data_IF_858293124085
#
_entry.id   IF_858293124085
#
_cell.length_a   1.000
_cell.length_b   1.000
_cell.length_c   1.000
_cell.angle_alpha   90.00
_cell.angle_beta   90.00
_cell.angle_gamma   90.00
#
_symmetry.space_group_name_H-M   'P 1'
#
loop_
_entity.id
_entity.type
_entity.pdbx_description
1 polymer ?
#
# COMPACT_ATOMS: atom_id res chain seq x y z
N UNK A 1 -5.98 -5.47 -23.08
CA UNK A 1 -4.98 -5.43 -21.76
C UNK A 1 -5.93 -5.58 -20.89
N UNK A 2 -5.88 -6.14 -19.69
CA UNK A 2 -6.30 -6.61 -18.69
C UNK A 2 -6.63 -5.56 -17.67
N UNK A 3 -7.84 -4.97 -17.29
CA UNK A 3 -7.87 -3.70 -16.65
C UNK A 3 -8.62 -4.09 -15.21
N UNK A 4 -8.29 -3.81 -14.08
CA UNK A 4 -8.78 -4.18 -12.54
C UNK A 4 -9.41 -2.92 -12.06
N UNK A 5 -10.41 -2.51 -11.23
CA UNK A 5 -10.78 -1.76 -10.63
C UNK A 5 -10.93 -2.54 -9.01
N UNK A 6 -11.02 -1.07 -8.35
CA UNK A 6 -10.91 -1.63 -6.58
C UNK A 6 -12.39 -0.80 -6.11
N UNK A 7 -13.20 -1.44 -5.41
CA UNK A 7 -14.29 -0.86 -4.32
C UNK A 7 -13.53 -0.78 -2.59
N UNK A 8 -13.14 0.25 -2.16
CA UNK A 8 -12.40 -0.15 -1.10
C UNK A 8 -12.92 1.41 0.05
N UNK A 9 -13.34 1.15 1.02
CA UNK A 9 -13.96 2.61 1.74
C UNK A 9 -14.99 3.43 1.10
N UNK A 10 -15.69 2.45 0.38
CA UNK A 10 -16.88 3.66 -0.76
C UNK A 10 -16.66 4.29 -1.42
N UNK A 11 -15.19 4.01 -1.85
CA UNK A 11 -14.41 4.46 -3.12
C UNK A 11 -14.16 3.46 -4.44
N UNK A 12 -14.40 4.35 -5.07
CA UNK A 12 -13.67 3.24 -6.45
C UNK A 12 -12.10 3.90 -7.13
N UNK A 13 -11.39 2.82 -7.24
CA UNK A 13 -10.05 3.41 -7.82
C UNK A 13 -9.92 2.30 -9.12
N UNK A 14 -9.02 3.51 -9.76
CA UNK A 14 -9.07 2.28 -11.29
C UNK A 14 -9.83 3.05 -12.36
N UNK A 15 -10.32 2.26 -13.58
CA UNK A 15 -9.38 1.41 -13.92
C UNK A 15 -7.88 1.35 -14.01
N UNK A 16 -7.26 0.13 -13.90
CA UNK A 16 -5.44 0.31 -13.69
C UNK A 16 -5.17 -0.98 -14.38
N UNK A 17 -4.25 -0.99 -15.15
CA UNK A 17 -3.81 -1.91 -16.05
C UNK A 17 -3.17 -3.03 -15.13
N UNK A 18 -3.80 -4.63 -14.87
CA UNK A 18 -3.35 -5.28 -14.11
C UNK A 18 -2.03 -5.93 -14.14
N UNK A 19 -1.15 -5.69 -14.95
CA UNK A 19 0.29 -5.78 -14.56
C UNK A 19 0.77 -4.53 -13.52
N UNK A 20 0.41 -3.35 -13.59
CA UNK A 20 0.95 -2.32 -12.85
C UNK A 20 0.16 -2.44 -11.72
N UNK A 21 -0.73 -3.29 -10.74
CA UNK A 21 -1.25 -3.26 -9.69
C UNK A 21 -1.14 -4.48 -8.80
N UNK A 22 -0.56 -4.48 -7.35
CA UNK A 22 -0.01 -5.45 -6.37
C UNK A 22 -1.30 -5.50 -5.81
N UNK A 23 -2.70 -6.16 -5.64
CA UNK A 23 -3.75 -6.44 -5.14
C UNK A 23 -2.84 -6.54 -3.54
N UNK A 24 -2.36 -6.36 -2.66
CA UNK A 24 -1.40 -6.55 -1.22
C UNK A 24 -2.52 -6.85 -0.16
N UNK A 25 -3.59 -6.31 -0.32
CA UNK A 25 -4.73 -7.35 0.58
C UNK A 25 -5.12 -8.34 0.41
N UNK A 26 -5.72 -8.50 -0.59
CA UNK A 26 -6.19 -9.64 -1.35
C UNK A 26 -5.14 -10.69 -1.61
N UNK A 27 -4.09 -10.42 -1.74
CA UNK A 27 -2.34 -11.73 -1.58
C UNK A 27 -2.30 -12.07 0.03
N UNK A 28 -2.63 -11.23 1.21
CA UNK A 28 -2.07 -11.84 2.49
C UNK A 28 -3.58 -12.24 2.61
N UNK A 29 -4.22 -12.17 2.42
CA UNK A 29 -6.11 -12.62 2.80
C UNK A 29 -5.61 -14.37 2.24
N UNK A 30 -5.39 -14.13 0.96
CA UNK A 30 -5.37 -15.72 -0.06
C UNK A 30 -4.32 -16.51 0.94
N UNK A 31 -3.19 -16.16 1.21
CA UNK A 31 -2.04 -16.34 1.50
C UNK A 31 -2.09 -16.40 3.00
N UNK A 32 -3.13 -16.21 3.48
CA UNK A 32 -3.43 -16.53 5.47
C UNK A 32 -1.87 -15.78 6.30
N UNK A 33 -1.77 -14.65 5.41
CA UNK A 33 -0.67 -13.96 6.13
C UNK A 33 -1.05 -13.40 7.75
N UNK A 34 -0.47 -13.54 8.69
CA UNK A 34 -0.49 -12.95 10.02
C UNK A 34 -0.21 -11.10 9.65
N UNK A 35 0.80 -10.97 8.42
CA UNK A 35 0.95 -9.33 8.86
C UNK A 35 -0.33 -8.22 8.24
N UNK A 36 -0.74 -7.60 8.32
CA UNK A 36 -1.45 -6.40 8.01
C UNK A 36 -1.11 -5.89 6.34
N UNK A 37 -1.92 -5.48 5.53
CA UNK A 37 -2.06 -4.64 3.97
C UNK A 37 -2.25 -4.22 3.40
N UNK A 38 -1.95 -2.81 3.13
CA UNK A 38 -2.56 -1.77 2.16
C UNK A 38 -3.45 -2.65 1.27
N UNK A 39 -4.43 -1.58 0.60
CA UNK A 39 -5.42 -2.08 -0.03
C UNK A 39 -4.50 -2.99 -2.03
N UNK A 40 -3.74 -1.91 -2.45
CA UNK A 40 -3.05 -2.33 -3.17
C UNK A 40 -1.37 -1.50 -2.98
N UNK A 41 -0.54 -2.04 -4.14
CA UNK A 41 0.25 -1.23 -4.20
C UNK A 41 0.17 -0.80 -5.96
N UNK A 42 0.00 0.55 -6.11
CA UNK A 42 0.43 0.86 -7.88
C UNK A 42 1.76 1.05 -8.52
N UNK A 43 1.59 0.63 -9.42
CA UNK A 43 3.36 0.70 -10.34
C UNK A 43 3.17 2.26 -11.44
N UNK A 44 3.75 3.44 -11.51
CA UNK A 44 3.24 4.43 -12.32
C UNK A 44 4.07 5.15 -12.37
N UNK A 45 4.85 4.70 -13.73
CA UNK A 45 6.35 5.55 -14.26
C UNK A 45 7.70 4.90 -13.28
N UNK A 46 8.17 6.01 -12.96
CA UNK A 46 9.34 5.79 -11.86
C UNK A 46 8.43 5.42 -10.03
N UNK A 47 7.37 6.24 -10.06
CA UNK A 47 6.46 5.45 -8.34
C UNK A 47 6.10 3.76 -8.43
N UNK A 48 6.26 3.52 -7.32
CA UNK A 48 5.72 2.66 -6.49
C UNK A 48 4.75 3.00 -5.25
N UNK A 49 3.66 3.31 -5.38
CA UNK A 49 2.75 3.81 -4.64
C UNK A 49 1.99 3.03 -3.59
N UNK A 50 1.77 2.30 -2.66
CA UNK A 50 1.48 1.62 -1.73
C UNK A 50 0.01 2.95 -1.09
N UNK A 51 -0.86 2.41 -1.44
CA UNK A 51 -2.23 2.92 -1.11
C UNK A 51 -3.32 2.29 0.08
N UNK A 52 -3.29 2.99 0.94
CA UNK A 52 -4.40 2.58 2.01
C UNK A 52 -5.48 3.53 2.03
N UNK A 53 -7.14 3.24 2.22
CA UNK A 53 -8.10 4.23 1.58
C UNK A 53 -9.14 3.42 3.10
N UNK A 54 -9.03 4.65 3.69
CA UNK A 54 -10.26 4.73 4.67
C UNK A 54 -11.56 5.63 4.51
N UNK A 55 -12.72 5.43 5.10
CA UNK A 55 -14.11 5.98 4.87
C UNK A 55 -14.79 6.39 6.59
N UNK A 56 -14.16 5.33 7.37
CA UNK A 56 -14.50 5.76 8.90
C UNK A 56 -13.54 6.14 9.64
N UNK A 57 -13.88 7.63 9.90
CA UNK A 57 -12.26 8.11 11.03
C UNK A 57 -12.89 8.44 12.18
N UNK A 58 -12.18 7.87 13.32
CA UNK A 58 -12.36 7.97 14.65
C UNK A 58 -12.39 10.05 15.08
N UNK A 59 -13.39 9.88 15.65
CA UNK A 59 -13.45 11.19 15.90
C UNK A 59 -13.14 12.20 17.16
N UNK A 60 -12.38 11.09 17.97
CA UNK A 60 -11.09 11.64 19.41
C UNK A 60 -9.53 11.36 18.58
N UNK A 61 -9.36 12.17 19.05
CA UNK A 61 -7.72 12.65 18.77
C UNK A 61 -7.00 11.53 19.57
N UNK A 62 -7.42 11.22 20.62
CA UNK A 62 -6.73 10.15 21.09
C UNK A 62 -6.57 8.85 20.41
N UNK A 63 -7.45 8.44 19.89
CA UNK A 63 -7.95 7.35 19.24
C UNK A 63 -7.14 7.64 17.82
N UNK A 64 -8.03 8.78 16.85
CA UNK A 64 -6.59 8.99 15.98
C UNK A 64 -5.17 8.29 16.17
N UNK A 65 -4.27 9.34 17.06
CA UNK A 65 -2.99 9.19 17.71
C UNK A 65 -2.74 7.77 17.72
N UNK A 66 -3.56 7.16 18.58
CA UNK A 66 -2.75 5.61 19.28
C UNK A 66 -3.24 4.60 18.32
N UNK A 67 -4.04 4.21 17.70
CA UNK A 67 -5.13 3.52 17.19
C UNK A 67 -4.95 3.46 15.29
N UNK A 68 -5.79 4.67 15.27
CA UNK A 68 -5.99 4.74 13.61
C UNK A 68 -4.65 4.85 13.00
N UNK A 69 -3.90 5.92 12.72
CA UNK A 69 -2.33 6.29 12.62
C UNK A 69 -1.43 5.39 12.42
N UNK A 70 -1.11 4.86 13.76
CA UNK A 70 0.00 3.27 14.24
C UNK A 70 -0.60 2.48 13.23
N UNK A 71 -2.27 1.65 12.91
CA UNK A 71 -2.88 1.15 12.10
C UNK A 71 -2.61 0.86 10.79
N UNK A 72 -2.56 2.29 10.12
CA UNK A 72 -2.15 2.79 8.71
C UNK A 72 -0.45 2.82 8.60
N UNK A 73 0.55 2.75 9.50
CA UNK A 73 1.61 3.07 9.46
C UNK A 73 2.13 1.38 9.27
N UNK A 74 1.30 0.10 10.18
CA UNK A 74 1.80 -1.14 10.36
C UNK A 74 1.31 -1.28 8.89
N UNK A 75 -0.10 -1.16 8.28
CA UNK A 75 -0.10 -1.36 7.23
C UNK A 75 1.07 -1.75 5.95
N UNK A 76 1.39 0.36 5.87
CA UNK A 76 2.45 0.55 5.15
C UNK A 76 3.42 -0.56 4.65
N UNK A 77 3.97 -0.42 6.49
CA UNK A 77 5.34 -1.00 7.00
C UNK A 77 5.29 -2.56 6.40
N UNK A 78 4.49 -3.29 6.80
CA UNK A 78 4.30 -4.56 6.53
C UNK A 78 3.91 -4.73 5.15
N UNK A 79 3.62 -4.10 4.45
CA UNK A 79 3.46 -4.46 2.87
C UNK A 79 4.72 -4.03 1.90
N UNK A 80 5.17 -3.06 2.61
CA UNK A 80 6.99 -2.66 2.05
C UNK A 80 7.65 -3.84 2.40
N UNK A 81 7.67 -4.82 3.85
CA UNK A 81 8.30 -5.73 4.13
C UNK A 81 7.93 -6.99 3.13
N UNK A 82 6.58 -6.88 2.49
CA UNK A 82 6.20 -7.97 1.24
C UNK A 82 6.71 -7.91 0.64
N UNK A 83 6.50 -6.67 -0.32
CA UNK A 83 7.37 -6.23 -1.43
C UNK A 83 8.75 -6.59 -2.03
N UNK A 84 9.50 -6.35 -0.52
CA UNK A 84 10.96 -6.22 -0.67
C UNK A 84 11.21 -7.73 -0.38
N UNK A 85 10.37 -8.45 0.00
CA UNK A 85 10.72 -9.73 0.04
C UNK A 85 10.80 -10.70 -1.58
N UNK A 86 9.79 -10.16 -1.97
CA UNK A 86 9.54 -10.36 -3.25
C UNK A 86 11.09 -10.12 -3.89
N UNK A 87 10.94 -8.46 -3.86
CA UNK A 87 12.85 -8.17 -4.81
C UNK A 87 13.75 -9.01 -4.08
N UNK A 88 13.72 -9.54 -3.32
CA UNK A 88 14.73 -10.21 -2.59
C UNK A 88 14.58 -12.11 -2.68
N UNK A 89 13.82 -12.17 -3.70
CA UNK A 89 13.09 -13.49 -4.16
C UNK A 89 12.97 -14.52 -2.90
N UNK A 90 12.76 -14.55 -1.69
CA UNK A 90 12.24 -14.94 -0.58
C UNK A 90 10.90 -15.53 -0.72
N UNK A 91 10.41 -14.65 -1.03
CA UNK A 91 8.59 -15.10 -1.49
C UNK A 91 8.77 -16.60 -2.52
N UNK A 92 8.31 -17.92 -2.32
CA UNK A 92 8.26 -18.56 -3.67
C UNK A 92 7.76 -18.22 -5.07
N UNK A 93 8.61 -18.81 -6.47
CA UNK A 93 8.18 -17.79 -7.60
C UNK A 93 7.09 -18.65 -7.99
N UNK A 94 5.99 -19.10 -7.80
CA UNK A 94 5.06 -19.94 -8.09
C UNK A 94 3.53 -19.32 -8.12
N UNK A 95 3.37 -17.84 -7.47
CA UNK A 95 2.37 -17.14 -7.41
C UNK A 95 1.88 -16.29 -8.52
N UNK A 96 1.17 -16.23 -9.61
CA UNK A 96 0.35 -15.18 -9.86
C UNK A 96 0.29 -14.14 -9.58
N UNK A 97 -0.66 -13.99 -8.28
CA UNK A 97 -0.34 -12.43 -7.73
C UNK A 97 0.84 -11.78 -7.48
N UNK A 98 1.76 -12.53 -7.16
CA UNK A 98 2.94 -11.64 -7.50
C UNK A 98 3.76 -11.57 -9.30
N UNK A 99 2.84 -11.34 -10.22
CA UNK A 99 3.37 -11.05 -11.42
C UNK A 99 3.29 -9.59 -11.03
N UNK A 100 2.58 -8.43 -11.02
CA UNK A 100 2.77 -7.52 -10.60
C UNK A 100 4.25 -6.90 -10.23
N UNK A 101 4.61 -7.76 -9.68
CA UNK A 101 6.31 -7.25 -8.62
C UNK A 101 7.40 -7.47 -9.79
N UNK A 102 6.89 -8.32 -10.53
CA UNK A 102 8.05 -9.33 -11.38
C UNK A 102 8.72 -8.48 -12.52
N UNK A 103 10.03 -8.54 -12.73
CA UNK A 103 10.92 -7.48 -13.29
C UNK A 103 10.67 -5.81 -13.29
N UNK A 104 10.40 -5.75 -12.16
CA UNK A 104 10.51 -3.98 -11.68
C UNK A 104 11.38 -3.59 -11.19
N UNK A 105 12.26 -2.55 -11.89
CA UNK A 105 13.49 -2.18 -11.64
C UNK A 105 13.45 -1.29 -9.87
N UNK A 106 13.75 -2.16 -8.80
CA UNK A 106 13.51 -1.43 -7.63
C UNK A 106 14.50 -0.54 -7.44
N UNK A 107 15.51 -0.07 -8.12
CA UNK A 107 16.60 0.63 -7.92
C UNK A 107 16.46 2.04 -8.19
N UNK A 108 14.89 2.22 -9.50
CA UNK A 108 14.68 3.12 -10.47
C UNK A 108 13.45 3.81 -9.69
N UNK A 109 13.05 3.09 -8.62
CA UNK A 109 11.46 3.25 -8.54
C UNK A 109 11.63 4.07 -7.26
N UNK A 110 10.68 5.19 -6.78
CA UNK A 110 10.71 5.87 -5.93
C UNK A 110 9.63 5.08 -5.02
N UNK A 111 9.29 5.06 -4.13
CA UNK A 111 8.46 4.78 -2.21
C UNK A 111 7.22 5.66 -2.44
N UNK A 112 6.34 5.56 -2.69
CA UNK A 112 5.70 6.40 -1.98
C UNK A 112 4.56 6.13 -1.52
N UNK A 113 4.08 6.70 -0.31
CA UNK A 113 2.65 6.49 0.89
C UNK A 113 1.70 7.10 0.96
N UNK A 114 0.44 6.43 -0.09
CA UNK A 114 -0.82 7.44 -0.19
C UNK A 114 -1.90 7.34 0.76
N UNK A 115 -2.35 7.82 1.52
CA UNK A 115 -3.48 8.05 2.57
C UNK A 115 -4.55 8.49 1.95
N UNK A 116 -5.99 7.45 1.34
CA UNK A 116 -7.05 8.52 1.03
C UNK A 116 -8.04 8.16 2.50
N UNK A 117 -8.00 9.49 2.56
CA UNK A 117 -9.10 9.35 3.70
C UNK A 117 -10.48 10.06 3.23
N UNK A 118 -11.46 9.67 3.34
CA UNK A 118 -13.01 10.31 2.72
C UNK A 118 -13.53 10.49 3.77
N UNK A 119 -13.68 11.71 3.64
CA UNK A 119 -14.89 12.67 4.59
C UNK A 119 -13.71 13.64 5.93
N UNK A 120 -12.66 13.28 5.77
CA UNK A 120 -11.41 14.28 6.30
C UNK A 120 -12.06 15.26 6.40
N UNK A 121 -12.42 16.31 7.60
CA UNK A 121 -11.77 17.31 7.24
C UNK A 121 -10.81 17.89 7.31
N UNK A 122 -10.34 18.77 6.41
CA UNK A 122 -8.25 19.40 6.42
C UNK A 122 -8.22 19.92 8.09
N UNK A 123 -8.19 20.46 8.66
CA UNK A 123 -8.46 20.86 9.95
C UNK A 123 -8.14 19.99 10.61
N UNK A 124 -8.66 18.50 10.32
CA UNK A 124 -7.96 17.32 11.36
C UNK A 124 -7.14 16.24 10.95
N UNK A 125 -6.76 16.71 9.23
CA UNK A 125 -5.72 16.04 9.43
C UNK A 125 -4.37 16.31 10.11
N UNK A 126 -4.34 15.18 10.49
CA UNK A 126 -2.66 15.51 11.33
C UNK A 126 -1.80 16.08 10.71
N UNK A 127 -0.68 16.67 11.11
CA UNK A 127 0.38 17.47 10.66
C UNK A 127 1.30 16.39 9.70
N UNK A 128 1.55 16.41 8.46
CA UNK A 128 1.84 14.90 8.17
C UNK A 128 3.87 15.34 8.39
N UNK A 129 4.39 14.50 9.04
CA UNK A 129 5.89 14.57 9.46
C UNK A 129 6.15 13.45 8.07
N UNK A 130 6.23 13.99 7.19
CA UNK A 130 6.89 13.13 5.51
C UNK A 130 8.19 12.59 6.41
N UNK A 131 8.16 11.42 7.05
CA UNK A 131 9.35 10.51 7.11
C UNK A 131 9.74 10.03 5.94
N UNK A 132 10.46 10.80 4.66
CA UNK A 132 11.14 10.17 3.78
C UNK A 132 12.07 9.19 4.00
N UNK A 133 12.02 8.32 4.65
CA UNK A 133 12.76 7.39 4.11
C UNK A 133 13.91 6.85 3.53
N UNK A 134 14.99 7.82 2.75
CA UNK A 134 16.21 6.99 1.88
C UNK A 134 16.97 6.60 2.86
N UNK A 135 17.02 5.06 2.69
CA UNK A 135 17.78 4.38 3.14
C UNK A 135 18.39 3.51 1.97
N UNK A 136 19.49 4.58 1.12
CA UNK A 136 20.07 3.77 -0.02
C UNK A 136 20.75 2.17 0.96
N UNK A 137 20.29 0.78 0.23
CA UNK A 137 20.56 0.22 0.04
C UNK A 137 21.71 0.34 -0.67
N UNK A 138 23.03 -0.33 0.17
CA UNK A 138 24.44 -0.29 -0.70
C UNK A 138 24.86 -1.93 -1.03
#
# INVERSE_FOLDING_TARGET
MSTVTFEESGMQFGPFENKDVFAAEKFSQKKHLVSKSVEFVLFRGKKAIFLEAKSSIPQSSDDINKNFLPSIAEKLSDTLHLVASDYMKILSERDSLLDPLKGRNWEQLSINYYVVLKGMPKDQLPALVTYIFFRKFH
#
